data_IF_898814585335
#
_entry.id   IF_898814585335
#
_cell.length_a   1.000
_cell.length_b   1.000
_cell.length_c   1.000
_cell.angle_alpha   90.00
_cell.angle_beta   90.00
_cell.angle_gamma   90.00
#
_symmetry.space_group_name_H-M   'P 1'
#
loop_
_entity.id
_entity.type
_entity.pdbx_description
1 polymer ?
#
# COMPACT_ATOMS: atom_id res chain seq x y z
N UNK A 1 18.86 -8.25 21.16
CA UNK A 1 18.08 -8.18 20.22
C UNK A 1 17.81 -6.82 20.17
N UNK A 2 17.16 -5.61 19.06
CA UNK A 2 17.33 -4.35 19.31
C UNK A 2 15.96 -4.45 19.80
N UNK A 3 15.68 -3.27 20.47
CA UNK A 3 14.24 -2.63 21.03
C UNK A 3 14.01 -1.60 19.69
N UNK A 4 12.34 -1.59 19.84
CA UNK A 4 11.48 -1.12 18.81
C UNK A 4 11.11 0.48 19.13
N UNK A 5 11.30 0.99 18.49
CA UNK A 5 10.57 2.65 18.56
C UNK A 5 9.96 3.56 17.52
N UNK A 6 9.08 3.98 17.65
CA UNK A 6 8.31 5.03 16.06
C UNK A 6 9.41 5.75 15.93
N UNK A 7 9.21 6.26 14.37
CA UNK A 7 10.17 7.30 13.84
C UNK A 7 9.70 8.41 14.64
N UNK A 8 8.79 8.99 15.16
CA UNK A 8 8.18 9.92 15.77
C UNK A 8 9.19 10.41 16.68
N UNK A 9 9.99 9.12 17.73
CA UNK A 9 11.36 9.49 18.87
C UNK A 9 12.91 9.96 18.00
N UNK A 10 12.65 9.94 17.03
CA UNK A 10 14.25 10.28 16.21
C UNK A 10 13.87 11.63 15.45
N UNK A 11 14.93 12.46 15.97
CA UNK A 11 15.11 13.75 15.14
C UNK A 11 15.90 13.91 14.30
N UNK A 12 16.10 12.93 13.55
CA UNK A 12 16.72 12.76 12.35
C UNK A 12 16.63 12.40 10.97
N UNK A 13 14.68 11.73 11.46
CA UNK A 13 13.90 11.32 10.40
C UNK A 13 13.14 12.10 9.98
N UNK A 14 13.41 12.95 8.60
CA UNK A 14 13.11 13.73 7.62
C UNK A 14 12.17 12.95 6.60
N UNK A 15 10.71 13.22 6.54
CA UNK A 15 9.77 12.60 5.37
C UNK A 15 9.29 11.36 5.43
N UNK A 16 8.39 10.92 4.20
CA UNK A 16 7.60 9.74 4.67
C UNK A 16 8.12 8.48 5.04
N UNK A 17 8.05 7.32 6.36
CA UNK A 17 8.26 6.75 6.51
C UNK A 17 8.45 5.20 6.36
N UNK A 18 8.70 4.96 5.00
CA UNK A 18 8.26 3.47 4.55
C UNK A 18 9.11 2.28 4.74
N UNK A 19 10.38 2.57 5.50
CA UNK A 19 11.20 1.56 5.90
C UNK A 19 11.64 1.37 7.38
N UNK A 20 12.63 0.79 7.87
CA UNK A 20 13.42 0.93 8.92
C UNK A 20 14.57 1.55 9.16
N UNK A 21 15.16 2.78 10.29
CA UNK A 21 16.05 2.66 10.53
C UNK A 21 16.48 1.99 11.75
N UNK A 22 17.78 1.45 11.76
CA UNK A 22 19.08 1.03 12.77
C UNK A 22 20.32 1.73 13.07
N UNK A 23 20.86 1.42 14.14
CA UNK A 23 22.09 1.88 14.61
C UNK A 23 22.78 1.23 12.96
N UNK A 24 24.45 2.21 13.38
CA UNK A 24 25.42 1.58 12.41
C UNK A 24 25.70 0.56 12.52
N UNK A 25 26.09 -0.16 13.91
CA UNK A 25 26.11 -1.73 14.55
C UNK A 25 25.01 -2.80 13.65
N UNK A 26 24.20 -2.48 13.68
CA UNK A 26 23.04 -3.39 13.54
C UNK A 26 22.78 -3.16 11.90
N UNK A 27 23.17 -1.54 11.23
CA UNK A 27 23.04 -1.88 9.88
C UNK A 27 23.94 -2.82 9.09
N UNK A 28 25.53 -2.08 9.62
CA UNK A 28 26.64 -3.58 9.08
C UNK A 28 26.50 -4.55 9.10
N UNK A 29 26.15 -5.31 10.26
CA UNK A 29 26.21 -6.42 10.31
C UNK A 29 24.67 -6.74 9.76
N UNK A 30 23.83 -6.70 9.13
CA UNK A 30 22.55 -6.51 8.29
C UNK A 30 23.52 -6.72 6.56
N UNK A 31 24.22 -5.74 6.19
CA UNK A 31 24.82 -5.77 5.12
C UNK A 31 25.56 -6.27 4.65
N UNK A 32 26.75 -7.03 5.85
CA UNK A 32 27.69 -8.20 5.92
C UNK A 32 27.10 -9.42 5.39
N UNK A 33 25.77 -9.50 5.64
CA UNK A 33 24.94 -11.07 5.19
C UNK A 33 24.66 -10.85 4.31
N UNK A 34 23.89 -9.66 3.82
CA UNK A 34 23.48 -9.40 2.43
C UNK A 34 24.74 -9.09 1.45
N UNK A 35 24.69 -10.02 -0.06
CA UNK A 35 25.36 -9.47 -1.06
C UNK A 35 25.25 -8.00 -1.52
N UNK A 36 25.77 -7.71 -2.19
CA UNK A 36 25.88 -5.78 -2.91
C UNK A 36 24.16 -5.99 -3.68
N UNK A 37 23.05 -6.00 -2.74
CA UNK A 37 22.01 -5.69 -3.21
C UNK A 37 21.46 -4.07 -3.75
N UNK A 38 20.94 -3.58 -4.36
CA UNK A 38 20.69 -2.24 -4.33
C UNK A 38 19.86 -1.51 -3.22
N UNK A 39 18.72 -3.02 -2.60
CA UNK A 39 17.61 -2.15 -1.42
C UNK A 39 17.99 -3.48 -0.35
N UNK A 40 17.87 -3.25 0.49
CA UNK A 40 18.18 -4.25 1.51
C UNK A 40 16.72 -4.64 2.48
N UNK A 41 16.19 -5.71 2.55
CA UNK A 41 15.14 -6.19 3.39
C UNK A 41 15.09 -6.97 4.05
N UNK A 42 14.78 -6.72 5.70
CA UNK A 42 14.72 -7.86 6.35
C UNK A 42 13.00 -8.52 6.95
N UNK A 43 13.17 -9.63 7.57
CA UNK A 43 12.20 -10.19 8.43
C UNK A 43 12.28 -9.46 9.52
N UNK A 44 10.91 -8.91 10.27
CA UNK A 44 11.23 -8.29 11.54
C UNK A 44 10.07 -8.96 12.14
N UNK A 45 10.35 -9.74 13.32
CA UNK A 45 9.66 -10.78 14.28
C UNK A 45 9.65 -10.34 15.56
N UNK A 46 8.47 -10.48 15.95
CA UNK A 46 7.74 -9.51 17.13
C UNK A 46 8.18 -11.11 18.46
N UNK A 47 8.25 -10.47 19.69
CA UNK A 47 8.25 -11.80 20.68
C UNK A 47 6.87 -12.58 20.56
N UNK A 48 5.60 -12.16 19.77
CA UNK A 48 4.95 -13.19 19.65
C UNK A 48 4.60 -14.37 18.35
N UNK A 49 5.66 -13.72 17.53
CA UNK A 49 6.20 -14.44 16.45
C UNK A 49 5.26 -14.05 15.30
N UNK A 50 4.47 -12.45 15.55
CA UNK A 50 4.36 -11.92 14.29
C UNK A 50 5.50 -11.03 13.06
N UNK A 51 5.56 -11.74 12.03
CA UNK A 51 7.11 -11.52 11.11
C UNK A 51 6.15 -10.33 10.25
N UNK A 52 6.79 -9.90 9.63
CA UNK A 52 6.82 -8.37 8.50
C UNK A 52 8.13 -8.40 7.72
N UNK A 53 8.14 -8.38 6.42
CA UNK A 53 9.01 -7.80 5.19
C UNK A 53 9.07 -6.52 5.20
N UNK A 54 10.54 -5.66 5.81
CA UNK A 54 10.32 -4.57 5.24
C UNK A 54 11.63 -4.24 4.75
N UNK A 55 11.64 -2.93 4.25
CA UNK A 55 13.18 -2.12 3.61
C UNK A 55 14.10 -1.70 4.86
N UNK A 56 15.15 -1.55 4.72
CA UNK A 56 16.33 -1.46 5.77
C UNK A 56 16.74 0.55 4.64
N UNK A 57 16.06 1.13 5.43
CA UNK A 57 16.45 2.59 4.54
C UNK A 57 17.94 3.32 4.60
N UNK A 58 18.52 2.58 5.96
CA UNK A 58 20.03 2.93 6.99
C UNK A 58 20.17 3.28 8.10
N UNK A 59 21.28 3.53 8.72
CA UNK A 59 21.42 3.78 9.76
C UNK A 59 20.66 5.52 10.54
N UNK A 60 20.54 5.46 11.58
CA UNK A 60 20.18 6.67 12.04
C UNK A 60 21.64 7.30 12.57
N UNK A 61 21.97 8.38 12.76
CA UNK A 61 23.06 9.25 12.40
C UNK A 61 23.12 10.02 14.52
N UNK A 62 22.53 9.43 15.05
CA UNK A 62 22.01 10.09 16.58
C UNK A 62 22.87 8.62 17.59
N UNK A 63 24.06 9.80 17.90
CA UNK A 63 25.24 8.98 19.03
C UNK A 63 24.69 9.20 20.00
N UNK A 64 23.50 9.17 20.48
CA UNK A 64 22.84 9.44 21.89
C UNK A 64 21.79 8.30 21.74
N UNK A 65 21.51 7.37 21.03
CA UNK A 65 21.04 6.66 21.09
C UNK A 65 21.40 5.53 21.33
N UNK A 66 20.71 4.02 21.80
CA UNK A 66 21.57 2.99 22.41
C UNK A 66 21.60 2.35 20.74
N UNK A 67 22.87 1.71 20.45
CA UNK A 67 23.28 1.03 19.71
C UNK A 67 22.16 -0.08 19.11
N UNK A 68 21.56 -0.67 20.05
CA UNK A 68 20.57 -1.70 20.15
C UNK A 68 19.08 -1.09 19.91
N UNK A 69 18.75 0.08 19.36
CA UNK A 69 17.37 0.99 18.95
C UNK A 69 17.19 0.95 17.55
N UNK A 70 16.15 0.11 17.21
CA UNK A 70 15.40 0.37 15.85
C UNK A 70 14.07 1.27 16.14
N UNK A 71 14.03 1.91 14.73
CA UNK A 71 13.48 2.89 14.57
C UNK A 71 12.43 2.57 13.23
N UNK A 72 11.04 2.23 13.52
CA UNK A 72 10.14 1.93 12.90
C UNK A 72 8.65 2.70 12.16
N UNK A 73 8.38 2.96 11.22
CA UNK A 73 6.86 3.14 10.83
C UNK A 73 5.84 2.95 12.09
N UNK A 74 5.03 3.71 12.21
CA UNK A 74 3.82 3.11 13.91
C UNK A 74 3.00 2.21 12.82
N UNK A 75 2.71 2.14 11.78
CA UNK A 75 2.22 0.37 11.60
C UNK A 75 2.62 -0.40 11.47
N UNK A 76 4.14 -0.42 11.56
CA UNK A 76 4.66 -1.70 12.23
C UNK A 76 4.22 -1.85 12.88
N UNK A 77 4.52 -0.86 14.31
CA UNK A 77 4.42 -1.29 15.17
C UNK A 77 2.70 -1.97 15.53
N UNK A 78 2.04 -1.48 15.11
CA UNK A 78 0.37 -1.93 15.07
C UNK A 78 0.42 -3.08 14.35
N UNK A 79 1.23 -3.59 13.23
CA UNK A 79 0.74 -4.43 12.58
C UNK A 79 1.43 -5.57 13.35
N UNK A 80 2.41 -5.81 13.85
CA UNK A 80 2.89 -6.53 14.63
C UNK A 80 2.46 -6.67 16.18
N UNK A 81 1.95 -5.99 16.63
CA UNK A 81 1.45 -5.86 17.79
C UNK A 81 2.15 -5.60 19.15
N UNK A 82 3.44 -4.81 18.87
CA UNK A 82 4.19 -4.16 19.39
C UNK A 82 4.14 -2.49 20.60
N UNK A 83 4.25 -2.78 21.45
CA UNK A 83 4.19 -1.24 21.95
C UNK A 83 6.27 -0.85 21.80
N UNK A 84 6.26 0.38 22.01
CA UNK A 84 7.61 1.55 22.45
C UNK A 84 8.36 0.61 23.76
N UNK A 85 9.58 0.42 22.62
CA UNK A 85 10.77 -0.64 23.74
C UNK A 85 10.50 -2.35 23.61
N UNK A 86 9.56 -2.23 23.04
CA UNK A 86 9.84 -4.00 22.82
C UNK A 86 10.79 -4.84 21.80
N UNK A 87 11.50 -5.54 22.17
CA UNK A 87 12.14 -6.54 21.79
C UNK A 87 12.04 -7.02 20.03
N UNK A 88 12.43 -6.73 19.34
CA UNK A 88 12.34 -7.92 18.07
C UNK A 88 13.61 -8.47 17.47
N UNK A 89 13.26 -9.47 16.92
CA UNK A 89 14.42 -10.37 15.76
C UNK A 89 14.04 -9.79 15.09
N UNK A 90 15.80 -9.13 13.74
CA UNK A 90 15.84 -9.03 12.59
C UNK A 90 16.64 -10.14 11.73
N UNK A 91 16.32 -10.58 10.50
CA UNK A 91 17.06 -11.40 9.87
C UNK A 91 16.79 -10.92 8.31
N UNK A 92 17.79 -11.17 8.22
CA UNK A 92 18.34 -10.58 6.31
C UNK A 92 17.15 -11.64 5.58
N UNK A 93 16.59 -10.94 4.49
CA UNK A 93 15.96 -11.33 4.20
C UNK A 93 16.49 -12.05 2.49
N UNK A 94 16.97 -13.29 2.63
CA UNK A 94 18.37 -13.97 1.57
C UNK A 94 17.39 -14.33 0.15
N UNK A 95 16.45 -14.69 0.33
CA UNK A 95 15.62 -15.13 -0.50
C UNK A 95 14.92 -14.40 -1.84
N UNK A 96 15.00 -14.69 -2.82
CA UNK A 96 14.74 -13.95 -4.03
C UNK A 96 12.82 -13.15 -3.91
N UNK A 97 12.70 -12.24 -3.68
CA UNK A 97 11.30 -11.34 -4.04
C UNK A 97 11.23 -11.72 -5.02
N UNK A 98 9.72 -12.36 -5.31
CA UNK A 98 9.10 -11.98 -6.79
C UNK A 98 8.51 -10.80 -7.43
N UNK A 99 8.54 -9.90 -8.14
CA UNK A 99 7.49 -8.67 -9.05
C UNK A 99 6.27 -8.92 -8.75
N UNK A 100 5.50 -8.29 -8.08
CA UNK A 100 4.16 -7.70 -7.70
C UNK A 100 3.56 -8.03 -9.32
N UNK A 101 2.56 -8.28 -9.96
CA UNK A 101 2.01 -7.86 -11.16
C UNK A 101 0.38 -7.82 -10.70
N UNK A 102 -0.03 -7.81 -9.47
CA UNK A 102 -1.27 -7.33 -9.00
C UNK A 102 -1.49 -6.97 -7.60
N UNK A 103 -2.24 -6.04 -7.03
CA UNK A 103 -2.67 -5.90 -5.65
C UNK A 103 -4.18 -5.60 -5.39
N UNK A 104 -4.67 -6.38 -4.43
CA UNK A 104 -5.53 -5.79 -4.04
C UNK A 104 -5.86 -5.02 -3.12
N UNK A 105 -6.14 -3.90 -2.82
CA UNK A 105 -6.04 -2.62 -1.78
C UNK A 105 -7.46 -2.41 -1.46
N UNK A 106 -7.82 -2.43 0.03
CA UNK A 106 -9.20 -2.26 0.56
C UNK A 106 -8.52 -0.46 1.35
N UNK A 107 -9.16 0.64 1.20
CA UNK A 107 -8.85 1.12 2.46
C UNK A 107 -9.61 1.09 3.54
N UNK A 108 -9.18 1.53 4.99
CA UNK A 108 -9.47 1.06 6.12
C UNK A 108 -11.17 2.14 6.27
N UNK A 109 -11.31 3.66 5.54
CA UNK A 109 -12.23 4.99 5.59
C UNK A 109 -12.75 5.52 3.91
N UNK A 110 -13.82 4.92 4.15
CA UNK A 110 -14.17 5.70 2.57
C UNK A 110 -13.95 7.34 1.92
N UNK A 111 -13.38 8.22 3.23
CA UNK A 111 -13.65 9.47 2.85
C UNK A 111 -11.82 9.66 2.20
N UNK A 112 -11.06 8.47 1.73
CA UNK A 112 -9.82 8.77 1.51
C UNK A 112 -9.86 8.30 0.21
N UNK A 113 -10.88 7.97 -0.63
CA UNK A 113 -10.60 7.29 -2.21
C UNK A 113 -11.38 8.20 -3.19
N UNK A 114 -11.37 9.43 -3.12
CA UNK A 114 -12.30 9.85 -4.04
C UNK A 114 -10.47 10.77 -4.83
N UNK A 115 -10.40 10.72 -6.42
CA UNK A 115 -9.87 11.37 -7.48
C UNK A 115 -8.64 10.82 -7.57
N UNK A 116 -8.58 11.05 -9.25
CA UNK A 116 -7.28 10.22 -9.84
C UNK A 116 -5.98 10.74 -8.68
N UNK A 117 -5.85 11.71 -8.05
CA UNK A 117 -4.10 12.54 -7.49
C UNK A 117 -4.27 10.63 -6.36
N UNK A 118 -5.30 10.05 -5.64
CA UNK A 118 -5.16 9.15 -4.94
C UNK A 118 -4.54 8.06 -5.26
N UNK A 119 -4.89 7.70 -6.78
CA UNK A 119 -4.44 6.79 -7.64
C UNK A 119 -2.66 6.95 -7.72
N UNK A 120 -2.57 7.63 -7.74
CA UNK A 120 -0.93 8.41 -8.63
C UNK A 120 -0.18 8.32 -6.93
N UNK A 121 -1.00 9.05 -5.84
CA UNK A 121 -0.11 8.78 -4.55
C UNK A 121 0.27 7.78 -3.74
N UNK A 122 -0.91 6.77 -3.57
CA UNK A 122 -0.66 5.09 -3.42
C UNK A 122 -0.12 4.70 -4.26
N UNK A 123 0.25 4.70 -5.85
CA UNK A 123 1.16 4.13 -6.27
C UNK A 123 2.88 4.68 -6.22
N UNK A 124 2.90 5.74 -5.94
CA UNK A 124 4.26 6.48 -5.24
C UNK A 124 4.67 5.78 -4.07
N UNK A 125 3.86 5.78 -2.96
CA UNK A 125 4.00 4.97 -1.69
C UNK A 125 3.95 3.62 -1.97
N UNK A 126 2.85 2.63 -2.58
CA UNK A 126 3.92 1.16 -3.20
C UNK A 126 5.66 1.00 -3.47
N UNK A 127 5.93 1.58 -4.43
CA UNK A 127 7.08 1.86 -4.68
C UNK A 127 7.85 2.03 -4.05
N UNK A 128 7.45 3.52 -2.98
CA UNK A 128 8.69 3.64 -1.68
C UNK A 128 8.75 2.65 -0.99
N UNK A 129 7.93 1.98 -0.58
CA UNK A 129 7.64 0.54 0.52
C UNK A 129 8.98 -0.34 -0.29
N UNK A 130 8.98 -0.70 -1.89
CA UNK A 130 9.72 -1.73 -3.00
C UNK A 130 9.29 -3.26 -2.06
N UNK A 131 9.09 -3.29 -0.99
CA UNK A 131 8.70 -4.58 -0.59
C UNK A 131 6.67 -4.35 0.07
N UNK A 132 6.13 -5.18 -0.67
CA UNK A 132 4.55 -5.26 -0.21
C UNK A 132 3.80 -6.91 0.12
N UNK A 133 3.03 -6.83 0.92
CA UNK A 133 2.65 -8.07 1.41
C UNK A 133 1.57 -7.67 2.40
N UNK A 134 0.54 -8.61 2.17
CA UNK A 134 -0.73 -8.69 2.82
C UNK A 134 -0.69 -8.46 3.97
N UNK A 135 -1.92 -7.61 4.74
CA UNK A 135 -2.02 -6.57 5.43
C UNK A 135 -2.17 -5.25 5.99
N UNK A 136 -2.08 -4.87 6.67
CA UNK A 136 -2.20 -3.58 7.45
C UNK A 136 -1.27 -2.39 6.60
N UNK A 137 -1.55 -1.77 5.80
CA UNK A 137 -0.22 -0.81 5.65
C UNK A 137 -1.00 0.57 6.49
N UNK A 138 -0.23 1.86 6.47
CA UNK A 138 -0.80 3.14 6.62
C UNK A 138 0.46 4.23 5.59
N UNK A 139 -0.07 5.17 4.52
CA UNK A 139 0.57 6.04 3.86
C UNK A 139 0.20 7.02 4.11
N UNK A 140 1.05 8.27 3.37
CA UNK A 140 0.56 9.32 2.57
C UNK A 140 0.38 10.06 1.42
N UNK A 141 -1.26 9.61 0.76
CA UNK A 141 -1.28 9.43 -0.47
C UNK A 141 -1.62 10.63 -0.83
N UNK A 142 -1.71 11.62 -0.21
CA UNK A 142 -1.91 13.10 -1.07
C UNK A 142 -0.60 13.87 -0.36
N UNK A 143 0.17 14.61 -0.97
CA UNK A 143 1.10 15.27 -0.36
C UNK A 143 0.94 16.80 0.33
N UNK A 144 -0.57 16.97 -0.30
CA UNK A 144 -1.55 18.35 -0.09
C UNK A 144 -2.20 18.20 1.15
N UNK A 145 -2.44 16.87 1.75
CA UNK A 145 -3.22 16.69 2.57
C UNK A 145 -2.50 15.42 3.69
N UNK A 146 -1.91 15.99 4.31
CA UNK A 146 -1.09 15.12 5.15
C UNK A 146 -1.37 14.49 6.07
N UNK A 147 -2.44 13.96 5.75
CA UNK A 147 -3.20 12.77 6.59
C UNK A 147 -2.52 11.73 6.30
N UNK A 148 -2.31 11.00 6.99
CA UNK A 148 -2.21 9.27 7.22
C UNK A 148 -3.45 8.34 6.91
N UNK A 149 -3.00 7.46 5.79
CA UNK A 149 -4.21 6.76 5.37
C UNK A 149 -3.80 5.40 6.04
N UNK A 150 -5.08 4.47 6.03
CA UNK A 150 -4.88 3.56 6.40
C UNK A 150 -5.71 2.40 5.50
N UNK A 151 -4.54 1.26 5.00
CA UNK A 151 -5.35 0.41 3.66
C UNK A 151 -4.43 -1.26 4.28
N UNK A 152 -5.94 -1.75 4.13
CA UNK A 152 -5.68 -3.28 3.67
C UNK A 152 -5.55 -3.78 2.63
N UNK A 153 -3.84 -4.21 2.45
CA UNK A 153 -3.61 -5.60 1.40
C UNK A 153 -4.30 -6.87 1.85
N UNK A 154 -5.26 -7.24 0.69
CA UNK A 154 -5.83 -8.56 0.89
C UNK A 154 -5.74 -9.47 0.02
N UNK A 155 -4.90 -8.88 -1.03
CA UNK A 155 -4.80 -10.43 -1.98
C UNK A 155 -3.48 -9.81 -2.81
N UNK A 156 -2.05 -10.57 -3.10
CA UNK A 156 -0.61 -10.01 -4.01
C UNK A 156 -0.97 -11.40 -4.50
N UNK A 157 -0.60 -10.64 -6.02
CA UNK A 157 -0.13 -12.06 -7.00
C UNK A 157 1.54 -11.98 -7.31
N UNK A 158 2.28 -12.67 -7.37
CA UNK A 158 2.07 -13.92 -7.46
C UNK A 158 2.62 -14.93 -5.95
N UNK A 159 2.60 -14.22 -5.13
CA UNK A 159 3.07 -14.46 -3.87
C UNK A 159 2.52 -13.66 -2.69
N UNK A 160 2.19 -13.73 -1.44
CA UNK A 160 2.06 -13.28 -0.16
C UNK A 160 2.81 -11.72 -0.24
N UNK A 161 4.03 -12.03 -0.07
CA UNK A 161 5.43 -10.81 -0.33
C UNK A 161 6.06 -10.49 -1.85
N UNK A 162 5.75 -9.32 -2.41
CA UNK A 162 6.34 -9.02 -3.65
C UNK A 162 7.20 -7.91 -3.48
N UNK A 163 8.19 -7.33 -4.47
CA UNK A 163 8.74 -6.52 -4.46
C UNK A 163 7.71 -5.64 -5.35
N UNK A 164 7.24 -4.39 -4.98
CA UNK A 164 6.28 -3.56 -5.71
C UNK A 164 7.31 -2.73 -6.78
N UNK A 165 7.75 -3.31 -7.86
CA UNK A 165 8.55 -2.81 -9.00
C UNK A 165 7.96 -3.06 -10.30
N UNK A 166 8.38 -1.76 -11.06
CA UNK A 166 7.50 -2.24 -12.10
C UNK A 166 6.23 -1.93 -12.20
N UNK A 167 5.19 -2.44 -13.83
CA UNK A 167 4.08 -2.43 -13.85
C UNK A 167 2.95 -3.32 -12.63
N UNK A 168 2.72 -2.60 -12.13
CA UNK A 168 1.41 -3.57 -10.78
C UNK A 168 0.51 -2.73 -11.09
N UNK A 169 -0.82 -3.97 -11.20
CA UNK A 169 -2.44 -3.71 -11.30
C UNK A 169 -2.49 -3.37 -10.08
N UNK A 170 -2.82 -2.13 -9.68
CA UNK A 170 -4.04 -1.84 -8.39
C UNK A 170 -5.21 -2.30 -8.68
N UNK A 171 -5.64 -3.13 -7.99
CA UNK A 171 -7.70 -3.45 -7.63
C UNK A 171 -8.06 -2.49 -6.42
N UNK A 172 -8.55 -1.39 -6.49
CA UNK A 172 -8.92 -0.84 -5.78
C UNK A 172 -10.26 -1.43 -5.36
N UNK A 173 -10.74 -2.24 -3.73
CA UNK A 173 -12.34 -2.27 -3.08
C UNK A 173 -12.66 -0.73 -2.23
N UNK A 174 -14.31 -1.55 -2.38
CA UNK A 174 -14.74 -0.50 -1.22
C UNK A 174 -14.68 -0.65 0.17
N UNK A 175 -14.22 0.62 0.83
CA UNK A 175 -13.58 0.90 2.19
C UNK A 175 -14.29 -0.19 2.90
N UNK A 176 -13.88 -0.44 3.92
CA UNK A 176 -14.37 -1.16 5.18
C UNK A 176 -15.44 -0.37 6.28
N UNK A 177 -15.57 0.91 6.15
CA UNK A 177 -16.45 1.49 6.60
C UNK A 177 -17.75 1.94 5.49
N UNK A 178 -17.64 1.37 4.75
CA UNK A 178 -18.79 1.31 3.26
C UNK A 178 -19.54 0.07 3.36
N UNK A 179 -21.05 0.42 2.98
CA UNK A 179 -21.59 -1.06 2.61
C UNK A 179 -20.91 -1.66 1.26
N UNK A 180 -20.63 -2.93 1.09
CA UNK A 180 -20.39 -3.42 -0.53
C UNK A 180 -20.85 -2.44 -1.51
N UNK A 181 -20.63 -2.34 -2.20
CA UNK A 181 -20.97 -1.60 -3.69
C UNK A 181 -22.02 -2.66 -4.32
N UNK A 182 -23.42 -2.44 -4.04
CA UNK A 182 -23.90 -3.25 -4.81
C UNK A 182 -23.87 -3.30 -6.39
N UNK A 183 -23.84 -4.59 -6.79
CA UNK A 183 -23.50 -4.51 -8.08
C UNK A 183 -24.64 -4.24 -9.09
N UNK A 184 -24.22 -3.46 -9.88
CA UNK A 184 -24.81 -2.57 -10.77
C UNK A 184 -25.23 -3.78 -11.28
N UNK A 185 -26.63 -4.38 -11.40
CA UNK A 185 -26.87 -5.04 -12.36
C UNK A 185 -26.87 -4.29 -13.86
N UNK A 186 -26.56 -4.64 -14.39
CA UNK A 186 -26.74 -3.61 -15.56
C UNK A 186 -28.26 -4.07 -16.17
N UNK A 187 -29.09 -2.99 -16.46
CA UNK A 187 -30.35 -3.27 -16.68
C UNK A 187 -30.13 -3.33 -18.14
N UNK A 188 -30.45 -4.26 -18.77
CA UNK A 188 -30.44 -4.14 -20.31
C UNK A 188 -30.67 -3.40 -21.06
N UNK A 189 -30.16 -2.81 -22.13
CA UNK A 189 -30.64 -1.94 -22.78
C UNK A 189 -31.91 -2.11 -23.43
N UNK A 190 -32.95 -1.34 -22.99
CA UNK A 190 -34.22 -1.37 -23.79
C UNK A 190 -34.34 -1.22 -25.36
N UNK A 191 -34.40 -1.78 -26.12
CA UNK A 191 -34.12 -1.94 -27.66
C UNK A 191 -35.30 -0.68 -28.41
N UNK A 192 -34.18 0.77 -28.55
CA UNK A 192 -35.20 1.78 -29.02
C UNK A 192 -36.55 1.00 -29.79
N UNK A 193 -37.11 1.00 -29.49
CA UNK A 193 -38.87 0.69 -30.12
C UNK A 193 -38.25 1.93 -31.38
N UNK A 194 -38.30 1.47 -32.68
CA UNK A 194 -38.21 2.12 -33.92
C UNK A 194 -39.63 2.87 -34.20
N UNK A 195 -39.75 4.13 -33.88
CA UNK A 195 -41.20 4.53 -34.33
C UNK A 195 -40.98 5.12 -35.96
N UNK A 196 -41.80 4.15 -36.02
CA UNK A 196 -42.56 3.75 -37.35
C UNK A 196 -43.13 5.35 -37.10
N UNK A 197 -42.55 6.70 -38.32
CA UNK A 197 -43.08 7.42 -38.83
C UNK A 197 -44.64 6.87 -39.81
N UNK A 198 -45.67 6.78 -39.28
CA UNK A 198 -46.88 7.18 -39.64
C UNK A 198 -46.77 8.35 -40.85
N UNK A 199 -46.37 7.86 -42.36
CA UNK A 199 -46.61 9.43 -43.08
C UNK A 199 -48.28 9.07 -44.03
N UNK A 200 -48.89 9.83 -42.99
CA UNK A 200 -50.18 10.33 -43.27
C UNK A 200 -50.44 10.99 -44.62
N UNK A 201 -49.32 11.77 -44.96
CA UNK A 201 -49.30 12.48 -46.01
C UNK A 201 -49.52 12.49 -47.85
N UNK A 202 -49.41 10.93 -47.83
CA UNK A 202 -49.58 10.59 -49.02
C UNK A 202 -51.04 9.78 -49.89
N UNK A 203 -51.91 10.33 -48.83
CA UNK A 203 -53.25 10.25 -49.41
C UNK A 203 -54.10 11.30 -49.48
N UNK A 204 -53.91 12.25 -50.60
CA UNK A 204 -54.76 13.48 -50.60
C UNK A 204 -55.00 13.03 -52.36
N UNK A 205 -56.22 12.83 -52.67
CA UNK A 205 -56.66 13.22 -54.29
C UNK A 205 -56.32 14.46 -54.53
N UNK A 206 -55.20 14.83 -56.12
CA UNK A 206 -55.20 15.42 -56.56
C UNK A 206 -56.68 15.33 -57.70
N UNK A 207 -57.73 16.39 -56.69
CA UNK A 207 -58.74 16.54 -57.56
C UNK A 207 -59.64 17.74 -57.01
N UNK A 208 -59.61 18.80 -57.18
CA UNK A 208 -60.11 20.17 -57.48
C UNK A 208 -59.39 21.55 -57.63
N UNK A 209 -59.18 21.56 -58.91
CA UNK A 209 -59.29 23.08 -59.53
C UNK A 209 -58.97 22.72 -60.86
#
# INVERSE_FOLDING_TARGET
MPNVFSHMFSSDIEGPWWGIRCSQRVYQDLVRQMDDMSRYFVYITSIQGHTLVIAVEGPYQDSNIDDDTVFVPNWVLKRLDLIEGDEVTMEPLLEPVPKATSVTIRPMTGSTVEGPIFLEGLTEALNQLGVIQNGLLSAVVDPSLPNIHEFMIEDLSPSQVCLADGDLTVNLESALDQPPAIPVVATPAIPATTTATNDWLSILPTSML
#
